data_IF_646085975933
#
_entry.id   IF_646085975933
#
_cell.length_a   1.000
_cell.length_b   1.000
_cell.length_c   1.000
_cell.angle_alpha   90.00
_cell.angle_beta   90.00
_cell.angle_gamma   90.00
#
_symmetry.space_group_name_H-M   'P 1'
#
loop_
_entity.id
_entity.type
_entity.pdbx_description
1 polymer ?
#
# COMPACT_ATOMS: atom_id res chain seq x y z
N UNK A 1 24.36 -1.65 9.19
CA UNK A 1 24.00 -0.34 8.51
C UNK A 1 23.63 -0.70 6.90
N UNK A 2 22.71 -1.35 6.24
CA UNK A 2 22.84 -2.08 4.97
C UNK A 2 22.87 -0.73 3.86
N UNK A 3 23.31 -0.79 2.84
CA UNK A 3 23.47 0.16 1.61
C UNK A 3 22.55 0.75 0.88
N UNK A 4 21.57 1.24 1.44
CA UNK A 4 20.70 2.31 1.04
C UNK A 4 19.39 3.21 2.02
N UNK A 5 19.55 4.20 1.77
CA UNK A 5 18.77 4.74 3.04
C UNK A 5 17.68 4.38 2.79
N UNK A 6 17.06 4.09 4.23
CA UNK A 6 15.86 2.98 4.15
C UNK A 6 14.58 3.68 3.90
N UNK A 7 14.14 4.98 4.14
CA UNK A 7 13.45 6.10 3.18
C UNK A 7 13.49 5.97 1.81
N UNK A 8 14.71 6.27 1.55
CA UNK A 8 14.77 5.80 -0.02
C UNK A 8 14.36 4.81 -0.82
N UNK A 9 14.65 3.09 -0.30
CA UNK A 9 14.17 2.24 -0.27
C UNK A 9 12.30 1.72 -0.18
N UNK A 10 12.60 2.32 0.92
CA UNK A 10 10.83 2.19 1.13
C UNK A 10 10.08 3.62 -0.03
N UNK A 11 10.30 4.46 -0.63
CA UNK A 11 10.27 5.23 -1.65
C UNK A 11 10.26 4.29 -3.45
N UNK A 12 11.11 3.53 -3.37
CA UNK A 12 11.32 3.12 -4.46
C UNK A 12 10.37 1.82 -4.71
N UNK A 13 10.21 1.01 -3.85
CA UNK A 13 8.99 0.08 -3.38
C UNK A 13 7.48 0.91 -3.97
N UNK A 14 7.09 2.34 -2.79
CA UNK A 14 6.03 2.60 -3.16
C UNK A 14 5.46 3.62 -4.66
N UNK A 15 7.02 3.55 -5.28
CA UNK A 15 6.59 3.95 -6.73
C UNK A 15 6.41 2.34 -7.39
N UNK A 16 7.18 1.65 -7.68
CA UNK A 16 6.96 0.25 -7.72
C UNK A 16 5.25 0.25 -7.56
N UNK A 17 4.60 0.10 -6.45
CA UNK A 17 3.53 -0.28 -6.39
C UNK A 17 2.87 1.06 -6.85
N UNK A 18 2.59 2.26 -7.01
CA UNK A 18 1.63 2.94 -7.43
C UNK A 18 1.95 2.56 -9.12
N UNK A 19 2.94 2.79 -9.81
CA UNK A 19 2.54 2.17 -11.67
C UNK A 19 2.18 0.47 -11.41
N UNK A 20 2.26 -0.33 -10.73
CA UNK A 20 1.24 -1.96 -10.66
C UNK A 20 0.43 -1.72 -10.03
N UNK A 21 -0.27 -0.76 -9.35
CA UNK A 21 -1.71 -0.96 -8.59
C UNK A 21 -2.55 -0.79 -9.59
N UNK A 22 -2.48 0.07 -10.84
CA UNK A 22 -3.43 -0.62 -12.18
C UNK A 22 -3.58 -1.56 -12.63
N UNK A 23 -2.37 -2.33 -12.55
CA UNK A 23 -2.39 -3.95 -13.53
C UNK A 23 -2.47 -4.63 -12.71
N UNK A 24 -1.93 -4.68 -11.77
CA UNK A 24 -1.66 -6.21 -10.51
C UNK A 24 -2.74 -5.48 -9.19
N UNK A 25 -3.27 -6.15 -8.44
CA UNK A 25 -4.15 -6.08 -7.63
C UNK A 25 -3.03 -6.31 -6.13
N UNK A 26 -1.87 -7.66 -6.35
CA UNK A 26 -1.19 -7.59 -5.51
C UNK A 26 0.19 -6.83 -5.72
N UNK A 27 -0.03 -5.24 -6.03
CA UNK A 27 1.36 -4.42 -6.40
C UNK A 27 2.00 -4.27 -4.87
N UNK A 28 0.89 -3.56 -3.82
CA UNK A 28 1.34 -3.17 -2.72
C UNK A 28 2.49 -4.23 -2.03
N UNK A 29 2.53 -5.75 -2.58
CA UNK A 29 3.00 -7.29 -2.38
C UNK A 29 4.52 -6.82 -3.30
N UNK A 30 4.34 -6.61 -4.15
CA UNK A 30 5.54 -6.67 -5.37
C UNK A 30 6.27 -5.66 -4.72
N UNK A 31 5.55 -4.29 -4.33
CA UNK A 31 6.34 -2.90 -3.92
C UNK A 31 7.30 -3.26 -2.76
N UNK A 32 6.27 -3.50 -2.03
CA UNK A 32 7.07 -4.28 -0.12
C UNK A 32 8.02 -5.30 -0.74
N UNK A 33 8.31 -6.01 -1.44
CA UNK A 33 9.38 -6.92 -1.37
C UNK A 33 10.58 -6.24 -2.46
N UNK A 34 10.40 -5.23 -3.37
CA UNK A 34 11.74 -4.82 -4.00
C UNK A 34 12.32 -3.73 -2.87
N UNK A 35 11.17 -2.88 -2.24
CA UNK A 35 11.82 -2.36 -1.05
C UNK A 35 12.88 -3.45 -0.13
N UNK A 36 12.44 -4.21 0.49
CA UNK A 36 12.76 -4.99 0.99
C UNK A 36 14.01 -6.03 0.47
N UNK A 37 14.08 -6.17 -0.54
CA UNK A 37 15.00 -6.67 -1.34
C UNK A 37 16.50 -5.72 -1.15
N UNK A 38 16.04 -4.57 -1.49
CA UNK A 38 16.93 -3.40 -1.54
C UNK A 38 17.42 -3.31 0.20
N UNK A 39 16.87 -3.07 0.70
CA UNK A 39 17.37 -3.09 2.29
C UNK A 39 17.82 -4.10 2.76
N UNK A 40 17.62 -5.52 2.10
CA UNK A 40 18.70 -6.17 3.13
C UNK A 40 18.61 -6.55 4.92
N UNK A 41 19.31 -6.79 5.13
CA UNK A 41 19.62 -6.66 6.94
C UNK A 41 18.93 -8.32 7.56
N UNK A 42 18.27 -8.21 8.47
CA UNK A 42 17.72 -8.66 9.12
C UNK A 42 16.45 -8.93 8.55
N UNK A 43 15.65 -9.97 8.89
CA UNK A 43 14.27 -10.17 8.34
C UNK A 43 13.21 -8.90 8.84
N UNK A 44 13.66 -8.71 10.14
CA UNK A 44 12.74 -7.64 10.39
C UNK A 44 12.74 -6.10 9.96
N UNK A 45 14.32 -6.05 9.51
CA UNK A 45 14.05 -4.70 8.75
C UNK A 45 13.29 -4.62 7.41
N UNK A 46 13.55 -6.02 6.53
CA UNK A 46 12.83 -5.95 5.48
C UNK A 46 11.04 -5.70 5.56
N UNK A 47 10.24 -6.27 7.24
CA UNK A 47 9.25 -5.69 7.13
C UNK A 47 9.05 -4.71 8.00
N UNK A 48 9.81 -4.04 8.19
CA UNK A 48 9.47 -2.42 8.68
C UNK A 48 10.16 -1.47 7.16
N UNK A 49 10.34 -1.84 6.33
CA UNK A 49 10.65 -1.05 5.19
C UNK A 49 9.50 -1.43 3.94
N UNK A 50 9.34 -2.47 4.18
CA UNK A 50 8.05 -2.99 3.57
C UNK A 50 6.93 -2.10 3.78
N UNK A 51 6.14 -2.17 5.49
CA UNK A 51 5.53 -1.33 6.12
C UNK A 51 5.55 0.27 5.66
N UNK A 52 6.74 0.38 5.84
CA UNK A 52 6.98 2.30 5.46
C UNK A 52 6.86 2.42 3.84
N UNK A 53 7.37 1.50 2.84
CA UNK A 53 6.98 1.87 1.16
C UNK A 53 5.78 1.63 1.29
N UNK A 54 4.45 0.59 1.96
CA UNK A 54 2.96 0.49 2.33
C UNK A 54 2.56 2.14 2.40
N UNK A 55 3.05 2.70 3.57
CA UNK A 55 2.37 4.01 4.05
C UNK A 55 2.51 4.91 2.68
N UNK A 56 3.79 5.43 2.08
CA UNK A 56 4.32 6.10 1.14
C UNK A 56 3.03 5.79 -0.16
N UNK A 57 3.36 4.46 -0.14
CA UNK A 57 2.21 3.87 -1.45
C UNK A 57 0.83 4.05 -1.30
N UNK A 58 0.38 4.08 -0.09
CA UNK A 58 -1.07 4.42 0.69
C UNK A 58 -0.70 6.20 0.27
N UNK A 59 0.07 6.58 0.74
CA UNK A 59 0.26 8.97 1.02
C UNK A 59 -0.33 9.15 -0.86
N UNK A 60 0.53 8.74 -1.46
CA UNK A 60 0.41 8.43 -3.00
C UNK A 60 -1.26 8.02 -3.94
N UNK A 61 -1.44 6.84 -3.12
CA UNK A 61 -2.73 6.59 -3.56
C UNK A 61 -4.01 7.17 -2.99
N UNK A 62 -3.39 8.29 -2.12
CA UNK A 62 -4.69 8.62 -1.21
C UNK A 62 -5.44 10.25 -2.01
N UNK A 63 -4.48 10.38 -2.65
CA UNK A 63 -4.75 11.54 -3.86
C UNK A 63 -6.14 10.84 -4.56
N UNK A 64 -6.37 9.69 -5.21
CA UNK A 64 -6.54 8.73 -5.80
C UNK A 64 -8.33 8.86 -4.81
N UNK A 65 -8.27 8.21 -3.48
CA UNK A 65 -8.85 8.28 -2.53
C UNK A 65 -9.88 10.27 -2.28
N UNK A 66 -9.09 10.55 -2.38
CA UNK A 66 -9.61 12.07 -2.57
C UNK A 66 -10.58 12.26 -3.52
N UNK A 67 -10.19 12.23 -4.72
CA UNK A 67 -10.71 12.14 -6.12
C UNK A 67 -12.53 11.61 -5.90
N UNK A 68 -12.06 10.15 -5.69
CA UNK A 68 -13.00 9.34 -5.64
C UNK A 68 -14.21 9.89 -4.89
N UNK A 69 -13.53 10.45 -3.54
CA UNK A 69 -14.58 10.81 -2.39
C UNK A 69 -15.03 12.09 -2.40
N UNK A 70 -14.44 13.28 -3.17
CA UNK A 70 -14.99 14.61 -3.85
C UNK A 70 -16.10 14.23 -4.80
N UNK A 71 -16.24 13.08 -6.09
CA UNK A 71 -16.93 12.60 -6.99
C UNK A 71 -18.08 11.81 -6.32
N UNK A 72 -18.19 11.09 -4.82
CA UNK A 72 -19.00 10.65 -4.31
C UNK A 72 -19.98 11.64 -3.56
N UNK A 73 -19.50 12.65 -2.87
CA UNK A 73 -19.97 13.71 -2.26
C UNK A 73 -20.32 14.93 -3.19
N UNK A 74 -19.76 14.92 -4.54
CA UNK A 74 -20.90 15.52 -5.42
C UNK A 74 -22.00 14.79 -6.09
N UNK A 75 -21.73 13.99 -6.36
CA UNK A 75 -22.53 12.61 -6.69
C UNK A 75 -24.04 12.57 -5.85
N UNK A 76 -23.64 12.57 -4.73
CA UNK A 76 -24.60 12.56 -3.41
C UNK A 76 -25.53 13.94 -3.32
N UNK A 77 -25.08 14.95 -3.57
CA UNK A 77 -25.20 16.35 -3.77
C UNK A 77 -26.72 16.33 -5.09
N UNK A 78 -26.57 15.62 -5.81
CA UNK A 78 -27.29 15.81 -6.85
C UNK A 78 -28.57 14.72 -6.84
N UNK A 79 -28.23 13.48 -6.27
CA UNK A 79 -29.88 12.17 -5.41
C UNK A 79 -29.96 12.52 -4.20
N UNK A 80 -30.44 13.17 -3.74
CA UNK A 80 -31.26 13.50 -2.25
C UNK A 80 -31.90 12.29 -1.95
N UNK A 81 -32.51 11.58 -2.91
CA UNK A 81 -33.05 10.07 -2.65
C UNK A 81 -31.86 9.19 -1.53
N UNK A 82 -30.95 9.52 -2.16
CA UNK A 82 -29.70 8.67 -2.30
C UNK A 82 -28.88 8.33 -0.65
N UNK A 83 -29.69 9.84 -0.31
CA UNK A 83 -28.98 10.20 0.99
C UNK A 83 -29.04 9.16 2.46
N UNK A 84 -30.84 8.91 1.58
CA UNK A 84 -31.39 8.12 2.47
C UNK A 84 -31.09 6.34 2.52
N UNK A 85 -30.37 6.36 1.19
CA UNK A 85 -29.94 4.56 1.39
C UNK A 85 -28.08 4.85 1.47
N UNK A 86 -27.56 5.32 1.44
CA UNK A 86 -25.90 5.59 2.24
C UNK A 86 -26.23 6.83 3.12
N UNK A 87 -26.95 6.37 4.48
CA UNK A 87 -26.72 7.11 5.76
C UNK A 87 -26.15 5.91 6.30
N UNK A 88 -26.88 5.63 7.79
CA UNK A 88 -25.71 4.64 8.78
C UNK A 88 -24.87 3.18 7.73
N UNK A 89 -25.24 2.93 6.73
CA UNK A 89 -24.78 1.88 5.79
C UNK A 89 -23.58 2.83 5.02
N UNK A 90 -23.55 3.45 4.70
CA UNK A 90 -22.75 4.10 3.79
C UNK A 90 -21.39 4.83 4.56
N UNK A 91 -22.10 4.72 5.37
CA UNK A 91 -20.76 5.43 6.77
C UNK A 91 -20.39 3.92 7.07
N UNK A 92 -21.06 2.85 7.62
CA UNK A 92 -20.22 1.92 7.56
C UNK A 92 -19.42 1.29 6.16
N UNK A 93 -19.95 0.85 5.30
CA UNK A 93 -19.26 0.81 4.12
C UNK A 93 -17.63 1.72 4.26
N UNK A 94 -18.15 2.90 4.16
CA UNK A 94 -16.58 3.91 4.01
C UNK A 94 -15.63 3.64 5.25
N UNK A 95 -16.03 3.70 6.46
CA UNK A 95 -15.15 2.93 7.09
C UNK A 95 -14.64 1.81 7.41
N UNK A 96 -15.24 0.37 6.96
CA UNK A 96 -14.95 -0.64 6.80
C UNK A 96 -13.89 -1.04 5.62
N UNK A 97 -14.18 -0.08 4.27
CA UNK A 97 -13.42 0.04 3.09
C UNK A 97 -12.09 0.32 3.57
N UNK A 98 -12.30 2.13 4.00
CA UNK A 98 -10.71 2.31 4.48
C UNK A 98 -9.83 1.34 5.43
N UNK A 99 -10.48 0.82 6.33
CA UNK A 99 -9.90 0.29 7.44
C UNK A 99 -9.21 -1.03 6.40
N UNK A 100 -9.85 -1.81 5.62
CA UNK A 100 -9.52 -2.95 4.63
C UNK A 100 -8.78 -2.32 3.59
N UNK A 101 -8.70 -1.44 3.31
CA UNK A 101 -7.93 -0.86 2.30
C UNK A 101 -6.74 -0.58 2.98
N UNK A 102 -6.50 0.22 4.15
CA UNK A 102 -4.96 0.53 4.87
C UNK A 102 -4.59 -0.91 5.41
N UNK A 103 -5.44 -1.75 6.30
CA UNK A 103 -4.52 -3.27 5.66
C UNK A 103 -4.41 -4.08 5.04
N UNK A 104 -4.66 -3.72 3.57
CA UNK A 104 -4.48 -3.95 2.31
C UNK A 104 -3.18 -3.92 1.79
N UNK A 105 -2.85 -2.76 1.86
CA UNK A 105 -1.69 -2.06 1.19
C UNK A 105 -0.63 -2.34 2.57
N UNK A 106 -0.97 -1.72 4.00
CA UNK A 106 -0.04 -1.89 5.02
C UNK A 106 0.39 -3.90 4.72
N UNK A 107 -0.38 -4.57 5.69
CA UNK A 107 -0.30 -5.83 5.37
C UNK A 107 0.87 -6.44 4.39
N UNK A 108 0.44 -6.09 3.12
CA UNK A 108 0.94 -6.88 1.61
C UNK A 108 2.39 -6.48 1.48
N UNK A 109 2.43 -4.65 1.70
CA UNK A 109 3.85 -4.37 1.94
C UNK A 109 4.94 -5.46 2.63
N UNK A 110 4.34 -4.85 4.30
CA UNK A 110 5.12 -5.92 5.18
C UNK A 110 5.40 -7.21 4.46
N UNK A 111 4.28 -8.33 4.23
CA UNK A 111 4.70 -9.20 3.84
C UNK A 111 5.80 -9.51 2.72
N UNK A 112 5.11 -8.61 2.00
CA UNK A 112 6.36 -8.36 0.56
C UNK A 112 7.86 -8.10 1.09
N UNK A 113 8.05 -7.11 1.83
CA UNK A 113 9.40 -6.45 2.47
C UNK A 113 9.87 -7.85 3.26
N UNK A 114 9.14 -8.59 3.62
CA UNK A 114 9.26 -9.72 4.33
C UNK A 114 10.36 -11.04 3.44
N UNK A 115 9.45 -10.77 2.42
CA UNK A 115 9.28 -11.69 1.20
C UNK A 115 11.03 -11.31 0.38
N UNK A 116 10.91 -10.24 -0.12
CA UNK A 116 12.10 -9.88 -0.54
C UNK A 116 13.10 -9.63 -0.26
N UNK A 117 13.41 -9.86 1.63
CA UNK A 117 14.21 -9.81 2.17
C UNK A 117 15.07 -11.69 2.38
N UNK A 118 13.75 -12.26 2.15
CA UNK A 118 13.96 -13.36 2.03
C UNK A 118 14.68 -14.28 0.92
N UNK A 119 14.32 -13.32 -0.46
CA UNK A 119 14.36 -13.71 -1.68
C UNK A 119 16.37 -13.26 -1.52
N UNK A 120 16.87 -12.34 -0.83
CA UNK A 120 17.75 -11.35 -1.56
C UNK A 120 18.80 -12.61 -0.39
N UNK A 121 18.54 -12.94 0.50
CA UNK A 121 19.37 -14.14 1.72
C UNK A 121 19.17 -15.75 1.64
N UNK A 122 18.11 -16.32 1.55
CA UNK A 122 17.55 -17.59 2.18
C UNK A 122 17.60 -18.46 -0.11
N UNK A 123 17.84 -17.48 -0.86
CA UNK A 123 17.41 -18.16 -2.13
C UNK A 123 18.63 -17.80 -2.96
N UNK A 124 19.44 -18.89 -3.92
CA UNK A 124 20.42 -18.61 -4.72
C UNK A 124 20.25 -17.52 -6.05
N UNK A 125 19.13 -16.27 -5.92
CA UNK A 125 18.84 -15.82 -7.08
C UNK A 125 20.02 -14.36 -6.20
N UNK A 126 20.17 -14.30 -5.07
CA UNK A 126 21.12 -13.34 -4.68
C UNK A 126 22.52 -13.74 -4.49
N UNK A 127 22.99 -14.74 -5.07
CA UNK A 127 24.78 -14.85 -5.10
C UNK A 127 24.98 -15.13 -7.03
#
# INVERSE_FOLDING_TARGET
MGEGDTFVNAVIGAVATALLSGFVPLAPLLGGGIAGYLEGGERADGVRVGLLSGVVGLAISLVFFVVVFVFLAAFLAFVPEALGVFGALGLVVLVLGTLTTVAYFLGLSALGGWLGNYVRYDTTIGD
#
